data_IF_254411494880
#
_entry.id   IF_254411494880
#
_cell.length_a   1.000
_cell.length_b   1.000
_cell.length_c   1.000
_cell.angle_alpha   90.00
_cell.angle_beta   90.00
_cell.angle_gamma   90.00
#
_symmetry.space_group_name_H-M   'P 1'
#
loop_
_entity.id
_entity.type
_entity.pdbx_description
1 polymer ?
#
# COMPACT_ATOMS: atom_id res chain seq x y z
N UNK A 1 -2.33 28.46 -38.59
CA UNK A 1 -2.28 26.86 -37.81
C UNK A 1 -1.84 27.17 -36.76
N UNK A 2 -2.43 26.67 -35.50
CA UNK A 2 -2.01 27.21 -34.34
C UNK A 2 -1.25 26.12 -34.17
N UNK A 3 0.51 26.65 -33.60
CA UNK A 3 1.42 26.55 -32.87
C UNK A 3 1.04 25.90 -31.42
N UNK A 4 0.41 24.79 -31.27
CA UNK A 4 -0.40 23.97 -29.88
C UNK A 4 0.62 23.86 -28.63
N UNK A 5 0.71 24.94 -27.85
CA UNK A 5 1.26 25.04 -26.76
C UNK A 5 1.94 23.48 -26.26
N UNK A 6 3.04 23.20 -26.51
CA UNK A 6 3.65 22.12 -25.55
C UNK A 6 4.23 22.44 -24.31
N UNK A 7 3.38 23.40 -23.17
CA UNK A 7 3.36 23.51 -21.85
C UNK A 7 3.11 22.45 -21.29
N UNK A 8 2.44 21.08 -21.68
CA UNK A 8 2.50 20.11 -20.63
C UNK A 8 3.62 19.97 -19.90
N UNK A 9 3.89 20.53 -18.80
CA UNK A 9 4.44 20.56 -17.40
C UNK A 9 5.46 19.95 -17.48
N UNK A 10 6.74 20.63 -16.93
CA UNK A 10 8.04 20.07 -16.69
C UNK A 10 7.70 19.60 -15.03
N UNK A 11 7.31 19.36 -14.91
CA UNK A 11 7.01 18.63 -13.64
C UNK A 11 7.87 17.15 -13.32
N UNK A 12 9.04 16.86 -12.12
CA UNK A 12 9.63 16.01 -12.49
C UNK A 12 11.15 15.67 -13.36
N UNK A 13 11.97 16.16 -13.07
CA UNK A 13 13.30 15.56 -13.55
C UNK A 13 14.06 14.79 -12.51
N UNK A 14 13.38 14.90 -10.83
CA UNK A 14 13.78 13.78 -10.01
C UNK A 14 13.94 12.47 -10.26
N UNK A 15 14.58 11.37 -10.61
CA UNK A 15 13.99 10.13 -11.05
C UNK A 15 13.94 9.23 -10.18
N UNK A 16 13.62 9.66 -8.59
CA UNK A 16 13.30 8.77 -7.67
C UNK A 16 11.41 9.33 -7.20
N UNK A 17 10.85 10.03 -8.01
CA UNK A 17 9.83 10.38 -7.74
C UNK A 17 8.88 10.06 -9.19
N UNK A 18 9.60 10.06 -10.22
CA UNK A 18 8.98 9.14 -11.33
C UNK A 18 9.16 7.78 -11.18
N UNK A 19 10.17 7.12 -10.43
CA UNK A 19 10.40 5.76 -10.21
C UNK A 19 9.18 5.44 -9.34
N UNK A 20 8.62 6.52 -8.12
CA UNK A 20 7.58 5.87 -7.16
C UNK A 20 6.04 6.02 -7.80
N UNK A 21 6.19 7.09 -9.06
CA UNK A 21 4.44 6.88 -9.40
C UNK A 21 4.37 6.22 -10.81
N UNK A 22 5.62 5.44 -11.37
CA UNK A 22 5.58 4.51 -12.11
C UNK A 22 5.28 3.28 -11.19
N UNK A 23 5.55 3.11 -9.90
CA UNK A 23 5.40 2.02 -9.16
C UNK A 23 4.36 1.74 -8.70
N UNK A 24 3.86 3.15 -8.37
CA UNK A 24 2.33 2.79 -7.87
C UNK A 24 1.53 2.71 -9.22
N UNK A 25 1.55 3.55 -10.23
CA UNK A 25 0.78 2.37 -11.71
C UNK A 25 0.74 1.23 -11.98
N UNK A 26 2.36 0.68 -11.39
CA UNK A 26 2.56 -0.63 -11.97
C UNK A 26 1.15 -1.73 -10.59
N UNK A 27 1.42 -1.36 -9.33
CA UNK A 27 0.32 -1.54 -8.76
C UNK A 27 -0.90 -1.61 -8.61
N UNK A 28 -1.68 -0.08 -9.14
CA UNK A 28 -2.91 -0.33 -10.16
C UNK A 28 -2.95 -0.87 -10.90
N UNK A 29 -2.32 -1.49 -12.43
CA UNK A 29 -2.85 -2.48 -12.78
C UNK A 29 -2.57 -3.56 -12.82
N UNK A 30 -1.90 -3.97 -11.45
CA UNK A 30 -1.56 -5.59 -10.61
C UNK A 30 -0.57 -5.91 -11.54
N UNK A 31 0.39 -5.23 -11.98
CA UNK A 31 1.73 -5.28 -12.91
C UNK A 31 2.84 -5.77 -11.85
N UNK A 32 3.32 -6.87 -11.78
CA UNK A 32 4.48 -7.20 -10.93
C UNK A 32 5.79 -6.29 -11.15
N UNK A 33 6.48 -6.14 -10.22
CA UNK A 33 7.99 -5.19 -10.49
C UNK A 33 9.33 -6.39 -10.49
N UNK A 34 9.71 -6.39 -11.11
CA UNK A 34 11.09 -7.08 -11.03
C UNK A 34 12.14 -6.44 -10.02
N UNK A 35 13.00 -7.05 -9.29
CA UNK A 35 13.27 -6.75 -7.87
C UNK A 35 14.93 -6.60 -8.62
N UNK A 36 15.35 -6.58 -9.66
CA UNK A 36 16.46 -6.55 -10.41
C UNK A 36 16.67 -5.45 -11.23
N UNK A 37 15.39 -4.82 -11.44
CA UNK A 37 15.38 -3.50 -11.60
C UNK A 37 15.06 -1.88 -10.96
N UNK A 38 14.40 -2.72 -9.23
CA UNK A 38 14.14 -1.16 -8.78
C UNK A 38 15.55 -1.49 -7.68
N UNK A 39 15.99 -0.23 -7.99
CA UNK A 39 17.30 0.93 -7.33
C UNK A 39 16.27 1.84 -6.41
N UNK A 40 15.71 0.72 -5.61
CA UNK A 40 15.11 1.57 -4.49
C UNK A 40 15.80 1.57 -3.26
N UNK A 41 15.74 2.96 -2.80
CA UNK A 41 16.50 3.28 -1.91
C UNK A 41 15.49 3.72 -0.72
N UNK A 42 16.07 4.09 0.27
CA UNK A 42 15.20 4.73 1.95
C UNK A 42 14.54 5.87 1.11
N UNK A 43 14.89 6.62 0.13
CA UNK A 43 14.08 8.08 -0.40
C UNK A 43 13.11 7.91 -0.72
N UNK A 44 12.99 6.43 -1.75
CA UNK A 44 11.53 6.15 -2.16
C UNK A 44 10.55 5.31 -1.42
N UNK A 45 11.29 4.83 -0.47
CA UNK A 45 10.29 3.95 0.84
C UNK A 45 9.45 5.37 1.61
N UNK A 46 10.43 6.32 2.00
CA UNK A 46 9.68 7.60 3.04
C UNK A 46 9.16 8.11 2.00
N UNK A 47 9.35 8.33 0.57
CA UNK A 47 8.45 9.04 -0.47
C UNK A 47 6.64 8.73 -0.85
N UNK A 48 6.96 7.03 -0.90
CA UNK A 48 5.79 6.20 -0.94
C UNK A 48 4.80 6.10 0.64
N UNK A 49 6.06 6.41 1.89
CA UNK A 49 5.13 6.75 2.90
C UNK A 49 4.44 7.76 3.37
N UNK A 50 4.93 8.78 2.68
CA UNK A 50 4.29 9.79 2.89
C UNK A 50 3.14 10.07 1.83
N UNK A 51 3.02 9.37 0.87
CA UNK A 51 2.00 9.62 -0.14
C UNK A 51 1.30 8.72 0.63
N UNK A 52 1.45 7.53 0.89
CA UNK A 52 0.06 6.63 1.55
C UNK A 52 -0.38 7.58 3.04
N UNK A 53 0.38 8.06 3.72
CA UNK A 53 -0.09 9.19 4.81
C UNK A 53 -1.06 10.05 4.62
N UNK A 54 -0.63 11.04 3.35
CA UNK A 54 -1.21 12.01 2.16
C UNK A 54 -2.81 11.26 2.29
N UNK A 55 -2.64 10.30 1.69
CA UNK A 55 -3.89 9.74 0.91
C UNK A 55 -4.71 9.25 2.06
N UNK A 56 -4.51 8.90 2.95
CA UNK A 56 -5.10 8.31 4.22
C UNK A 56 -5.75 9.67 5.11
N UNK A 57 -4.71 10.76 5.16
CA UNK A 57 -5.27 11.96 5.98
C UNK A 57 -6.02 12.51 5.17
N UNK A 58 -6.01 12.78 3.77
CA UNK A 58 -6.89 13.05 2.83
C UNK A 58 -8.58 12.39 2.66
N UNK A 59 -8.27 10.90 2.75
CA UNK A 59 -9.51 10.05 2.45
C UNK A 59 -9.82 10.70 4.15
N UNK A 60 -9.31 10.29 5.76
CA UNK A 60 -9.94 11.13 6.80
C UNK A 60 -10.74 12.35 6.99
N UNK A 61 -10.08 13.54 6.45
CA UNK A 61 -10.81 14.71 6.04
C UNK A 61 -11.65 14.61 5.51
N UNK A 62 -12.06 13.59 4.54
CA UNK A 62 -13.45 13.88 3.47
C UNK A 62 -14.30 13.02 4.12
N UNK A 63 -14.22 12.30 5.34
CA UNK A 63 -15.22 11.23 6.19
C UNK A 63 -15.99 12.81 6.91
N UNK A 64 -14.90 13.56 7.45
CA UNK A 64 -14.80 14.12 8.23
C UNK A 64 -15.92 15.21 7.73
N UNK A 65 -15.70 15.61 6.92
CA UNK A 65 -16.38 16.58 5.98
C UNK A 65 -17.64 16.21 5.55
N UNK A 66 -18.13 14.78 5.33
CA UNK A 66 -19.20 14.00 4.91
C UNK A 66 -20.27 13.94 6.54
N UNK A 67 -19.52 13.54 7.57
CA UNK A 67 -20.48 13.31 8.41
C UNK A 67 -20.52 14.87 9.97
N UNK A 68 -19.69 15.74 9.50
CA UNK A 68 -20.12 16.55 10.76
C UNK A 68 -20.20 18.25 10.32
N UNK A 69 -20.69 19.16 11.01
CA UNK A 69 -21.28 20.39 10.53
C UNK A 69 -19.61 20.93 11.27
N UNK A 70 -19.48 21.92 10.58
CA UNK A 70 -18.00 22.57 10.41
C UNK A 70 -17.41 22.78 11.23
N UNK A 71 -18.07 22.77 12.58
CA UNK A 71 -17.48 23.49 14.02
C UNK A 71 -16.64 22.15 14.54
N UNK A 72 -17.07 20.68 14.37
CA UNK A 72 -16.58 19.94 14.94
C UNK A 72 -15.07 19.01 13.95
N UNK A 73 -15.10 19.45 12.86
CA UNK A 73 -14.08 19.60 11.53
C UNK A 73 -12.98 20.62 12.02
N UNK A 74 -12.43 21.55 12.50
CA UNK A 74 -11.58 22.23 13.24
C UNK A 74 -11.54 21.50 14.61
N UNK A 75 -12.20 21.01 15.22
CA UNK A 75 -11.40 19.74 16.65
C UNK A 75 -10.58 18.67 16.20
N UNK A 76 -11.58 18.14 14.95
CA UNK A 76 -10.92 16.96 14.58
C UNK A 76 -9.47 16.58 13.61
N UNK A 77 -9.50 18.43 12.63
CA UNK A 77 -8.15 19.07 12.00
C UNK A 77 -7.19 19.03 13.18
N UNK A 78 -7.12 19.62 14.14
CA UNK A 78 -6.29 19.76 15.24
C UNK A 78 -5.82 18.30 15.57
N UNK A 79 -6.41 17.41 16.03
CA UNK A 79 -5.60 16.36 16.76
C UNK A 79 -5.94 14.99 15.41
N UNK A 80 -5.04 14.93 14.41
CA UNK A 80 -5.45 13.94 13.72
C UNK A 80 -4.69 12.86 14.15
N UNK A 81 -4.91 12.44 15.43
CA UNK A 81 -4.44 11.00 16.05
C UNK A 81 -4.63 9.43 15.34
N UNK A 82 -5.93 9.62 14.91
CA UNK A 82 -6.37 8.07 14.07
C UNK A 82 -5.35 8.31 12.99
N UNK A 83 -5.08 9.12 12.15
CA UNK A 83 -4.64 8.91 10.68
C UNK A 83 -3.14 8.82 10.99
N UNK A 84 -2.65 9.62 12.29
CA UNK A 84 -0.90 8.77 12.25
C UNK A 84 -1.05 8.00 12.97
N UNK A 85 -2.04 6.98 13.83
CA UNK A 85 -1.82 5.46 14.41
C UNK A 85 -2.15 4.95 13.30
N UNK A 86 -2.97 5.21 11.94
CA UNK A 86 -3.01 4.45 10.96
C UNK A 86 -1.68 4.38 9.95
N UNK A 87 -1.44 5.30 10.08
CA UNK A 87 0.18 5.62 8.86
C UNK A 87 1.18 4.91 9.90
N UNK A 88 1.39 5.08 11.15
CA UNK A 88 2.56 4.07 11.92
C UNK A 88 2.32 2.72 12.12
N UNK A 89 0.73 2.00 12.16
CA UNK A 89 0.99 0.69 11.69
C UNK A 89 1.11 0.15 10.80
N UNK A 90 0.55 0.62 9.48
CA UNK A 90 1.07 0.46 8.27
C UNK A 90 3.11 0.48 7.92
N UNK A 91 3.30 1.32 8.55
CA UNK A 91 4.77 1.20 8.81
C UNK A 91 5.10 0.08 9.54
N UNK A 92 5.12 -0.08 10.61
CA UNK A 92 5.30 -1.09 11.27
C UNK A 92 4.68 -2.83 11.49
N UNK A 93 3.74 -2.84 10.29
CA UNK A 93 3.15 -3.99 9.71
C UNK A 93 4.21 -4.36 8.77
N UNK A 94 4.71 -3.20 7.75
CA UNK A 94 5.17 -3.25 6.60
C UNK A 94 6.97 -3.60 6.87
N UNK A 95 7.36 -3.38 8.29
CA UNK A 95 8.34 -3.76 8.63
C UNK A 95 8.64 -5.40 8.97
N UNK A 96 7.30 -6.12 10.07
CA UNK A 96 7.15 -7.48 10.13
C UNK A 96 7.27 -7.87 8.74
N UNK A 97 6.06 -7.52 8.24
CA UNK A 97 5.71 -8.31 7.02
C UNK A 97 6.97 -8.50 5.92
N UNK A 98 7.98 -7.20 5.89
CA UNK A 98 9.03 -7.34 4.76
C UNK A 98 9.64 -8.55 5.54
N UNK A 99 10.25 -8.31 7.30
CA UNK A 99 11.21 -9.65 7.43
C UNK A 99 10.66 -10.43 7.78
N UNK A 100 9.34 -11.47 7.85
CA UNK A 100 8.60 -12.71 7.63
C UNK A 100 9.06 -13.16 5.88
N UNK A 101 8.95 -12.07 4.75
CA UNK A 101 9.30 -12.12 3.52
C UNK A 101 10.77 -12.67 3.45
N UNK A 102 11.70 -11.83 4.34
CA UNK A 102 12.75 -12.32 4.37
C UNK A 102 13.20 -13.26 4.78
N UNK A 103 12.72 -13.87 5.87
CA UNK A 103 12.81 -15.19 6.63
C UNK A 103 12.67 -15.87 5.61
N UNK A 104 11.58 -16.29 4.56
CA UNK A 104 11.11 -17.18 3.76
C UNK A 104 11.84 -17.53 2.60
N UNK A 105 11.72 -16.33 2.10
CA UNK A 105 13.24 -16.17 0.84
C UNK A 105 14.55 -16.24 0.98
N UNK A 106 14.87 -16.40 2.21
CA UNK A 106 16.13 -16.27 2.95
C UNK A 106 16.95 -14.85 2.10
N UNK A 107 16.17 -14.11 2.38
CA UNK A 107 16.74 -12.90 0.94
C UNK A 107 16.35 -11.50 1.98
N UNK A 108 17.17 -10.74 2.71
CA UNK A 108 16.92 -9.69 3.53
C UNK A 108 17.39 -8.47 3.25
N UNK A 109 17.14 -7.75 2.05
CA UNK A 109 16.87 -6.97 0.96
C UNK A 109 15.84 -5.65 1.59
N UNK A 110 16.25 -4.80 1.41
CA UNK A 110 15.52 -3.81 1.90
C UNK A 110 14.29 -3.43 0.43
N UNK A 111 14.20 -3.86 -0.62
CA UNK A 111 13.16 -4.02 -1.70
C UNK A 111 11.96 -4.79 -0.81
N UNK A 112 12.28 -5.57 -0.24
CA UNK A 112 11.04 -6.80 0.51
C UNK A 112 10.09 -5.75 1.14
N UNK A 113 10.65 -4.73 2.05
CA UNK A 113 9.97 -4.23 3.00
C UNK A 113 9.40 -2.96 1.60
N UNK A 114 10.44 -2.59 0.81
CA UNK A 114 9.02 -1.51 -0.36
C UNK A 114 7.87 -2.56 -1.17
N UNK A 115 7.95 -3.35 -1.26
CA UNK A 115 7.63 -4.08 -2.55
C UNK A 115 5.91 -4.54 -1.36
N UNK A 116 6.78 -4.66 -0.12
CA UNK A 116 5.48 -4.84 0.96
C UNK A 116 4.68 -3.24 1.06
N UNK A 117 5.17 -2.31 1.25
CA UNK A 117 4.66 -0.60 1.27
C UNK A 117 3.82 -0.75 0.13
N UNK A 118 4.40 -1.00 -1.41
CA UNK A 118 3.36 -1.03 -1.80
C UNK A 118 2.36 -1.93 -2.23
N UNK A 119 2.38 -2.73 -2.10
CA UNK A 119 1.29 -3.84 -1.90
C UNK A 119 0.52 -3.23 -0.92
N UNK A 120 1.39 -2.42 0.37
CA UNK A 120 -0.20 -1.45 1.16
C UNK A 120 -1.20 -0.27 0.05
N UNK A 121 -0.89 -0.10 -0.85
CA UNK A 121 -1.61 0.80 -1.51
C UNK A 121 -3.05 0.50 -1.43
N UNK A 122 -3.43 -1.33 -2.01
CA UNK A 122 -4.73 -1.63 -2.01
C UNK A 122 -5.42 -1.47 -0.83
N UNK A 123 -5.34 -0.92 0.89
CA UNK A 123 -5.43 -0.93 1.72
C UNK A 123 -6.31 0.35 1.67
N UNK A 124 -5.33 1.53 1.43
CA UNK A 124 -6.26 2.79 0.75
C UNK A 124 -7.50 2.20 0.27
N UNK A 125 -7.58 2.25 -0.87
CA UNK A 125 -8.53 1.79 -1.67
C UNK A 125 -9.75 0.98 -0.93
N UNK A 126 -9.29 -0.47 -0.71
CA UNK A 126 -10.35 -1.08 0.35
C UNK A 126 -11.22 0.17 1.29
N UNK A 127 -10.60 0.70 2.21
CA UNK A 127 -10.74 1.97 3.24
C UNK A 127 -12.07 2.81 2.52
N UNK A 128 -11.46 3.44 1.33
CA UNK A 128 -12.53 4.52 0.83
C UNK A 128 -13.66 3.44 0.18
N UNK A 129 -13.86 2.58 -0.87
CA UNK A 129 -14.51 1.86 -1.19
C UNK A 129 -15.58 1.21 0.12
N UNK A 130 -15.57 1.13 1.27
CA UNK A 130 -15.68 0.50 3.01
C UNK A 130 -16.40 1.65 3.32
N UNK A 131 -16.25 2.64 3.04
CA UNK A 131 -17.19 4.27 3.78
C UNK A 131 -18.32 4.11 2.43
N UNK A 132 -18.35 4.47 0.99
CA UNK A 132 -19.20 4.63 0.31
C UNK A 132 -20.08 3.48 0.41
N UNK A 133 -19.58 1.89 0.85
CA UNK A 133 -20.60 0.95 0.71
C UNK A 133 -20.51 0.23 1.94
N UNK A 134 -20.39 0.83 2.94
CA UNK A 134 -20.31 0.04 4.36
C UNK A 134 -20.90 -1.69 4.59
N UNK A 135 -22.03 -2.44 4.18
CA UNK A 135 -22.42 -3.74 3.64
C UNK A 135 -21.39 -4.28 3.05
N UNK A 136 -20.91 -3.98 2.35
CA UNK A 136 -19.38 -4.61 1.31
C UNK A 136 -18.12 -4.69 1.90
N UNK A 137 -18.10 -3.89 3.51
CA UNK A 137 -16.48 -3.70 3.11
C UNK A 137 -15.57 -4.95 3.81
N UNK A 138 -15.98 -5.97 4.50
CA UNK A 138 -15.18 -7.08 4.78
C UNK A 138 -14.68 -7.70 3.51
N UNK A 139 -15.89 -7.45 2.13
CA UNK A 139 -15.09 -8.09 1.07
C UNK A 139 -14.30 -7.21 0.25
N UNK A 140 -14.49 -6.04 0.26
CA UNK A 140 -13.31 -4.81 0.04
C UNK A 140 -12.00 -5.24 0.54
N UNK A 141 -11.84 -5.56 1.48
CA UNK A 141 -10.73 -5.73 2.56
C UNK A 141 -10.21 -6.98 2.36
N UNK A 142 -10.82 -8.11 1.66
CA UNK A 142 -10.49 -9.40 1.51
C UNK A 142 -10.11 -9.29 -0.21
N UNK A 143 -10.59 -8.63 -0.78
CA UNK A 143 -10.45 -8.65 -2.35
C UNK A 143 -9.37 -7.72 -2.34
N UNK A 144 -8.68 -6.70 -1.58
CA UNK A 144 -7.46 -5.71 -1.59
C UNK A 144 -6.08 -7.21 -0.82
N UNK A 145 -6.89 -7.71 0.50
CA UNK A 145 -5.68 -8.91 0.53
C UNK A 145 -5.16 -9.43 -0.77
N UNK A 146 -6.21 -9.96 -1.38
CA UNK A 146 -5.33 -11.19 -2.49
C UNK A 146 -4.89 -10.10 -3.47
N UNK A 147 -5.13 -8.85 -3.88
CA UNK A 147 -4.90 -7.97 -4.85
C UNK A 147 -3.19 -7.73 -4.58
N UNK A 148 -3.02 -7.53 -3.23
CA UNK A 148 -1.86 -7.55 -2.36
C UNK A 148 -1.10 -8.37 -3.03
N UNK A 149 -1.70 -9.67 -2.00
CA UNK A 149 -0.80 -11.03 -2.41
C UNK A 149 -0.55 -11.28 -3.53
N UNK A 150 -1.20 -11.00 -4.11
CA UNK A 150 -0.89 -11.38 -5.88
C UNK A 150 0.32 -10.42 -6.20
N UNK A 151 0.20 -9.43 -6.30
CA UNK A 151 0.94 -8.04 -6.10
C UNK A 151 2.40 -8.51 -5.79
N UNK A 152 2.42 -8.97 -4.39
CA UNK A 152 3.66 -9.05 -4.16
C UNK A 152 4.20 -10.19 -3.71
N UNK A 153 3.35 -11.33 -4.31
CA UNK A 153 4.14 -12.64 -4.09
C UNK A 153 4.92 -13.07 -5.93
N UNK A 154 3.77 -11.76 -6.50
CA UNK A 154 4.73 -12.03 -8.82
C UNK A 154 5.78 -11.38 -8.56
N UNK A 155 5.80 -10.48 -7.65
CA UNK A 155 7.49 -9.40 -7.70
C UNK A 155 8.28 -10.77 -7.48
N UNK A 156 7.62 -10.78 -5.84
CA UNK A 156 9.25 -11.92 -5.52
C UNK A 156 9.67 -13.10 -6.59
N UNK A 157 8.19 -13.53 -7.56
CA UNK A 157 8.58 -14.89 -7.93
C UNK A 157 9.31 -14.56 -9.24
N UNK A 158 9.09 -13.41 -9.78
CA UNK A 158 9.48 -12.73 -11.11
C UNK A 158 11.08 -13.38 -11.75
N UNK A 159 11.89 -13.45 -11.00
CA UNK A 159 13.50 -14.37 -11.06
C UNK A 159 13.82 -15.14 -10.03
N UNK A 160 13.27 -15.78 -9.50
CA UNK A 160 13.15 -16.49 -8.14
C UNK A 160 13.40 -17.80 -8.46
N UNK A 161 14.33 -18.54 -8.17
CA UNK A 161 14.25 -20.00 -8.65
C UNK A 161 14.23 -20.56 -7.48
N UNK A 162 13.71 -22.03 -7.25
CA UNK A 162 12.81 -22.40 -6.00
C UNK A 162 13.73 -23.66 -6.45
N UNK A 163 14.51 -24.48 -5.39
CA UNK A 163 14.85 -25.54 -5.66
C UNK A 163 14.18 -26.67 -5.56
N UNK A 164 13.16 -26.80 -4.59
CA UNK A 164 11.95 -27.42 -4.18
C UNK A 164 10.34 -26.97 -4.70
N UNK A 165 9.46 -27.58 -5.64
CA UNK A 165 8.48 -27.64 -5.46
C UNK A 165 7.42 -27.20 -4.62
N UNK A 166 7.57 -27.66 -3.68
CA UNK A 166 7.42 -27.85 -1.84
C UNK A 166 7.74 -26.47 -2.09
N UNK A 167 8.64 -25.70 -1.66
CA UNK A 167 9.01 -24.48 -0.52
C UNK A 167 8.55 -23.37 -1.73
N UNK A 168 8.26 -23.55 -2.85
CA UNK A 168 7.17 -22.66 -3.80
C UNK A 168 5.90 -22.09 -3.20
N UNK A 169 5.32 -23.78 -3.13
CA UNK A 169 3.78 -23.79 -2.48
C UNK A 169 3.66 -23.53 -1.10
N UNK A 170 4.78 -23.76 -0.28
CA UNK A 170 4.76 -23.32 1.30
C UNK A 170 5.09 -21.71 1.41
N UNK A 171 5.47 -20.88 0.08
CA UNK A 171 5.96 -19.59 0.24
C UNK A 171 4.36 -18.93 -0.12
N UNK A 172 3.73 -19.27 -1.18
CA UNK A 172 2.46 -19.18 -1.94
C UNK A 172 1.62 -19.02 -0.73
N UNK A 173 1.12 -20.32 0.20
CA UNK A 173 0.08 -20.74 1.05
C UNK A 173 0.56 -19.30 2.11
N UNK A 174 1.71 -19.55 2.81
CA UNK A 174 2.21 -18.18 3.90
C UNK A 174 1.79 -16.89 3.69
N UNK A 175 2.18 -16.51 2.06
CA UNK A 175 2.01 -15.22 1.72
C UNK A 175 0.07 -14.84 1.78
N UNK A 176 -0.27 -15.69 0.98
CA UNK A 176 -1.75 -15.75 1.23
C UNK A 176 -2.92 -15.42 2.63
N UNK A 177 -1.91 -16.22 3.59
CA UNK A 177 -2.19 -16.82 5.07
C UNK A 177 -1.98 -15.18 5.18
N UNK A 178 -0.90 -14.45 5.32
CA UNK A 178 -0.42 -13.51 5.89
C UNK A 178 -1.24 -11.96 5.55
N UNK A 179 -1.58 -11.95 3.95
CA UNK A 179 -1.82 -10.76 3.80
C UNK A 179 -3.71 -11.04 3.86
N UNK A 180 -4.09 -12.42 3.73
CA UNK A 180 -5.92 -12.71 4.43
C UNK A 180 -5.81 -12.62 5.85
N UNK A 181 -4.96 -12.63 6.98
CA UNK A 181 -5.35 -12.60 8.30
C UNK A 181 -4.96 -10.65 8.14
N UNK A 182 -4.01 -9.74 7.48
CA UNK A 182 -4.00 -8.92 7.98
C UNK A 182 -5.16 -7.74 7.11
N UNK A 183 -5.45 -8.05 6.28
CA UNK A 183 -6.63 -7.33 5.56
C UNK A 183 -7.77 -7.95 6.06
N UNK A 184 -8.04 -9.00 6.16
CA UNK A 184 -9.62 -9.75 6.42
C UNK A 184 -9.86 -9.50 8.09
N UNK A 185 -8.26 -9.80 8.59
CA UNK A 185 -8.66 -9.62 10.31
C UNK A 185 -8.26 -8.27 10.90
N UNK A 186 -6.68 -8.08 11.09
CA UNK A 186 -6.50 -7.06 11.63
C UNK A 186 -7.01 -5.25 11.29
N UNK A 187 -6.93 -5.26 9.79
CA UNK A 187 -7.26 -3.84 8.86
C UNK A 187 -8.65 -3.07 9.67
N UNK A 188 -9.37 -4.37 9.04
CA UNK A 188 -11.11 -3.85 9.30
C UNK A 188 -10.99 -3.43 10.52
N UNK A 189 -10.90 -4.25 11.80
CA UNK A 189 -10.74 -3.67 13.02
C UNK A 189 -10.73 -2.60 13.46
N UNK A 190 -8.92 -2.63 13.21
CA UNK A 190 -8.44 -1.26 13.35
C UNK A 190 -9.06 -0.12 13.01
N UNK A 191 -9.41 -0.07 11.65
CA UNK A 191 -9.68 1.24 10.88
C UNK A 191 -11.88 0.80 11.01
N UNK A 192 -12.16 0.34 11.13
CA UNK A 192 -13.99 0.21 10.86
C UNK A 192 -14.08 0.46 12.58
N UNK A 193 -13.13 0.38 13.00
CA UNK A 193 -13.84 0.70 15.21
C UNK A 193 -13.72 2.04 15.17
N UNK A 194 -13.18 3.20 14.46
CA UNK A 194 -13.39 4.18 14.55
C UNK A 194 -14.55 5.49 13.81
N UNK A 195 -15.51 4.51 14.45
CA UNK A 195 -17.15 5.44 14.23
C UNK A 195 -17.32 6.21 15.58
#
# INVERSE_FOLDING_TARGET
MEETNTNTLNFCKNPAIYTVFDHIKHLVMIKPISDDKLKVNIIHFILLSIIYSLLYYAYYMFCLAYDLKAGVLLKNLIVPTMPILGCVCIIIMTFIVGRLYGFFLDDYKFTNYYLVLLGGGYLSIAIILSNIFFKYTFIFFICSGIASDYFIRESFLINRIFEDRNDKLYFISLSMLLNLCLYGGVFPEFFMNIR
#
